data_IF_991575226310
#
_entry.id   IF_991575226310
#
_cell.length_a   1.000
_cell.length_b   1.000
_cell.length_c   1.000
_cell.angle_alpha   90.00
_cell.angle_beta   90.00
_cell.angle_gamma   90.00
#
_symmetry.space_group_name_H-M   'P 1'
#
loop_
_entity.id
_entity.type
_entity.pdbx_description
1 polymer ?
#
# COMPACT_ATOMS: atom_id res chain seq x y z
N UNK A 1 -17.46 23.89 26.16
CA UNK A 1 -18.34 23.71 24.90
C UNK A 1 -19.13 25.20 25.28
N UNK A 2 -19.59 25.87 24.61
CA UNK A 2 -20.47 26.96 24.85
C UNK A 2 -21.78 26.42 24.33
N UNK A 3 -22.69 26.23 25.30
CA UNK A 3 -24.21 25.60 25.24
C UNK A 3 -24.81 26.54 24.27
N UNK A 4 -25.29 25.97 23.20
CA UNK A 4 -26.17 26.79 22.13
C UNK A 4 -27.39 27.64 22.68
N UNK A 5 -27.58 28.74 22.69
CA UNK A 5 -29.14 28.90 23.15
C UNK A 5 -30.40 28.21 22.84
N UNK A 6 -31.09 28.38 23.60
CA UNK A 6 -32.41 27.31 23.87
C UNK A 6 -33.31 27.48 22.12
N UNK A 7 -34.28 26.62 22.07
CA UNK A 7 -35.35 26.72 21.00
C UNK A 7 -35.94 27.78 21.02
N UNK A 8 -36.88 29.21 20.75
CA UNK A 8 -36.29 29.04 19.10
C UNK A 8 -35.10 29.94 18.75
N UNK A 9 -34.06 30.27 19.70
CA UNK A 9 -33.26 31.37 19.58
C UNK A 9 -32.12 30.48 19.05
N UNK A 10 -31.82 29.21 19.25
CA UNK A 10 -30.80 27.73 17.94
C UNK A 10 -31.95 27.52 17.48
N UNK A 11 -31.25 27.66 15.90
CA UNK A 11 -32.05 26.34 15.39
C UNK A 11 -31.24 26.47 13.98
N UNK A 12 -30.19 25.13 14.11
CA UNK A 12 -29.46 24.57 13.33
C UNK A 12 -29.82 24.41 11.80
N UNK A 13 -31.17 24.19 11.57
CA UNK A 13 -32.29 24.18 10.21
C UNK A 13 -31.45 25.61 9.36
N UNK A 14 -31.70 26.93 10.01
CA UNK A 14 -31.16 27.94 9.07
C UNK A 14 -29.76 28.11 8.03
N UNK A 15 -28.74 27.21 8.48
CA UNK A 15 -27.88 26.91 8.28
C UNK A 15 -28.04 25.93 6.82
N UNK A 16 -29.16 25.34 6.43
CA UNK A 16 -29.35 24.18 5.93
C UNK A 16 -30.80 24.32 5.00
N UNK A 17 -31.01 26.06 4.49
CA UNK A 17 -31.90 26.40 4.01
C UNK A 17 -31.54 26.24 2.32
N UNK A 18 -30.50 26.50 1.96
CA UNK A 18 -29.88 26.27 0.68
C UNK A 18 -28.63 25.68 0.27
N UNK A 19 -28.28 25.04 -0.71
CA UNK A 19 -27.09 24.33 -0.92
C UNK A 19 -25.60 25.53 -0.96
N UNK A 20 -26.22 26.50 -1.15
CA UNK A 20 -25.25 27.95 -1.01
C UNK A 20 -24.57 28.03 0.51
N UNK A 21 -25.79 28.07 1.38
CA UNK A 21 -25.87 28.00 2.58
C UNK A 21 -25.13 26.72 3.48
N UNK A 22 -25.09 25.63 2.90
CA UNK A 22 -24.36 23.82 3.25
C UNK A 22 -22.96 24.45 2.85
N UNK A 23 -22.75 24.61 1.67
CA UNK A 23 -21.42 25.06 1.28
C UNK A 23 -20.80 25.99 2.12
N UNK A 24 -21.32 26.96 2.58
CA UNK A 24 -20.69 27.67 3.03
C UNK A 24 -20.02 27.70 4.95
N UNK A 25 -21.07 26.37 5.45
CA UNK A 25 -20.22 26.12 6.60
C UNK A 25 -20.08 24.56 6.66
N UNK A 26 -19.81 24.18 5.92
CA UNK A 26 -19.42 22.65 5.59
C UNK A 26 -18.03 22.69 6.05
N UNK A 27 -18.11 21.60 7.12
CA UNK A 27 -16.76 21.42 8.05
C UNK A 27 -15.40 20.71 7.52
N UNK A 28 -15.90 19.63 6.26
CA UNK A 28 -14.96 18.71 6.18
C UNK A 28 -14.80 18.85 4.51
N UNK A 29 -13.84 18.81 3.87
CA UNK A 29 -13.81 18.71 1.99
C UNK A 29 -12.92 17.73 1.70
N UNK A 30 -13.17 17.35 0.85
CA UNK A 30 -12.20 15.86 0.19
C UNK A 30 -11.58 16.35 -1.44
N UNK A 31 -10.49 16.40 -1.25
CA UNK A 31 -9.66 16.96 -2.12
C UNK A 31 -8.93 15.73 -2.61
N UNK A 32 -8.31 15.80 -4.38
CA UNK A 32 -7.47 14.61 -4.53
C UNK A 32 -6.34 14.53 -4.03
N UNK A 33 -5.72 15.35 -3.61
CA UNK A 33 -4.51 15.37 -2.85
C UNK A 33 -5.03 14.49 -1.33
N UNK A 34 -5.59 14.38 -0.83
CA UNK A 34 -6.53 13.31 0.18
C UNK A 34 -6.28 11.70 -0.05
N UNK A 35 -6.44 11.40 -1.09
CA UNK A 35 -6.13 10.04 -1.78
C UNK A 35 -5.08 9.47 -2.22
N UNK A 36 -4.36 8.37 -1.58
CA UNK A 36 -3.54 7.33 -2.13
C UNK A 36 -3.98 6.39 -2.32
N UNK A 37 -3.18 6.16 -4.09
CA UNK A 37 -4.14 5.18 -4.95
C UNK A 37 -3.32 3.50 -4.79
N UNK A 38 -3.69 2.90 -4.29
CA UNK A 38 -3.48 1.40 -4.66
C UNK A 38 -3.25 0.51 -6.15
N UNK A 39 -1.96 0.22 -6.33
CA UNK A 39 -1.39 -0.46 -7.82
C UNK A 39 -1.10 -2.20 -7.29
N UNK A 40 -1.85 -2.57 -8.30
CA UNK A 40 -1.43 -3.87 -7.82
C UNK A 40 -0.22 -4.84 -8.97
N UNK A 41 0.77 -4.56 -9.03
CA UNK A 41 1.80 -4.68 -10.05
C UNK A 41 2.16 -6.07 -9.87
N UNK A 42 2.70 -6.80 -11.35
CA UNK A 42 2.78 -7.87 -11.44
C UNK A 42 4.17 -8.09 -12.41
N UNK A 43 4.63 -9.00 -12.87
CA UNK A 43 5.64 -9.30 -14.01
C UNK A 43 4.88 -9.11 -15.70
N UNK A 44 5.60 -9.01 -15.98
CA UNK A 44 5.26 -8.98 -18.01
C UNK A 44 4.86 -7.82 -18.29
N UNK A 45 4.91 -7.59 -20.00
CA UNK A 45 4.14 -6.56 -19.99
C UNK A 45 3.15 -6.50 -20.85
N UNK A 46 2.50 -5.26 -21.20
CA UNK A 46 1.14 -5.20 -21.60
C UNK A 46 0.22 -5.83 -20.86
N UNK A 47 0.26 -6.08 -20.07
CA UNK A 47 -0.81 -7.03 -18.93
C UNK A 47 -1.68 -6.18 -17.88
N UNK A 48 -3.07 -6.33 -18.26
CA UNK A 48 -4.03 -5.43 -17.37
C UNK A 48 -4.87 -7.04 -16.81
N UNK A 49 -4.67 -7.58 -15.91
CA UNK A 49 -5.23 -9.02 -15.67
C UNK A 49 -6.27 -8.45 -14.87
N UNK A 50 -8.08 -8.85 -14.63
CA UNK A 50 -8.84 -8.13 -14.26
C UNK A 50 -8.65 -9.35 -12.93
N UNK A 51 -9.15 -8.39 -11.61
CA UNK A 51 -8.88 -8.83 -10.51
C UNK A 51 -10.47 -9.48 -9.61
N UNK A 52 -11.16 -10.36 -9.87
CA UNK A 52 -12.87 -10.97 -10.35
C UNK A 52 -13.34 -10.20 -9.05
N UNK A 53 -13.17 -10.59 -7.80
CA UNK A 53 -13.21 -10.10 -6.62
C UNK A 53 -13.31 -8.57 -6.09
N UNK A 54 -13.04 -7.41 -7.24
CA UNK A 54 -12.19 -6.18 -7.29
C UNK A 54 -13.05 -5.61 -8.15
N UNK A 55 -14.34 -5.59 -8.99
CA UNK A 55 -14.72 -5.03 -10.21
C UNK A 55 -13.92 -3.72 -10.58
N UNK A 56 -13.29 -3.84 -12.08
CA UNK A 56 -12.39 -2.46 -11.83
C UNK A 56 -11.29 -2.24 -11.22
N UNK A 57 -10.74 -3.13 -11.04
CA UNK A 57 -9.26 -3.34 -10.64
C UNK A 57 -8.39 -4.67 -11.28
N UNK A 58 -7.30 -4.15 -11.55
CA UNK A 58 -6.37 -4.99 -12.26
C UNK A 58 -4.90 -5.03 -11.58
N UNK A 59 -4.48 -5.87 -11.75
CA UNK A 59 -3.05 -6.85 -12.07
C UNK A 59 -2.10 -6.04 -13.15
N UNK A 60 -1.47 -5.02 -12.93
CA UNK A 60 -0.72 -4.27 -14.11
C UNK A 60 0.41 -5.05 -14.06
N UNK A 61 1.24 -5.29 -15.44
CA UNK A 61 2.87 -5.15 -15.91
C UNK A 61 2.65 -3.68 -15.18
N UNK A 62 4.57 -3.58 -15.21
CA UNK A 62 5.24 -2.21 -15.21
C UNK A 62 4.61 -1.11 -16.12
N UNK A 63 4.59 -1.32 -17.48
CA UNK A 63 4.20 -0.09 -18.23
C UNK A 63 2.46 -0.01 -18.31
N UNK A 64 1.80 -0.98 -17.81
CA UNK A 64 0.20 -0.39 -17.90
C UNK A 64 0.20 0.20 -16.47
N UNK A 65 0.80 -0.21 -15.38
CA UNK A 65 0.64 0.79 -14.02
C UNK A 65 1.57 1.85 -14.24
N UNK A 66 2.00 2.40 -15.09
CA UNK A 66 2.78 3.49 -15.32
C UNK A 66 1.49 4.29 -16.04
N UNK A 67 0.62 3.98 -17.17
CA UNK A 67 -0.39 4.68 -17.36
C UNK A 67 -1.25 4.66 -17.00
N UNK A 68 -2.01 4.16 -15.71
CA UNK A 68 -2.87 4.39 -14.67
C UNK A 68 -1.75 4.98 -13.84
N UNK A 69 -0.58 5.66 -13.15
CA UNK A 69 -0.55 6.51 -12.68
C UNK A 69 -0.81 7.69 -13.38
N UNK A 70 0.00 8.40 -14.36
CA UNK A 70 -0.44 8.95 -15.38
C UNK A 70 -1.70 9.62 -14.88
N UNK A 71 -2.73 8.81 -15.14
CA UNK A 71 -4.44 9.07 -15.08
C UNK A 71 -4.40 9.46 -14.15
N UNK A 72 -3.63 8.98 -12.89
CA UNK A 72 -3.79 9.42 -11.04
C UNK A 72 -3.75 10.72 -10.80
N UNK A 73 -2.18 10.69 -11.63
CA UNK A 73 -1.55 12.28 -11.33
C UNK A 73 -2.48 13.59 -12.15
N UNK A 74 -3.15 13.10 -13.44
CA UNK A 74 -3.96 14.00 -13.94
C UNK A 74 -5.49 14.53 -13.15
N UNK A 75 -5.60 13.24 -12.61
CA UNK A 75 -6.72 13.81 -11.59
C UNK A 75 -6.56 14.42 -10.21
N UNK A 76 -5.16 14.60 -9.76
CA UNK A 76 -4.67 15.53 -8.76
C UNK A 76 -4.26 14.66 -7.73
N UNK A 77 -4.21 13.34 -7.83
CA UNK A 77 -3.88 12.11 -6.82
C UNK A 77 -2.18 12.44 -7.25
N UNK A 78 -1.67 12.45 -6.06
CA UNK A 78 -0.27 12.69 -5.33
C UNK A 78 0.29 11.65 -5.01
N UNK A 79 -0.31 10.34 -4.07
CA UNK A 79 0.56 9.49 -3.81
C UNK A 79 -0.38 8.01 -4.80
N UNK A 80 0.59 7.11 -4.49
CA UNK A 80 0.13 5.84 -4.80
C UNK A 80 0.87 4.78 -3.65
N UNK A 81 0.28 3.99 -3.71
CA UNK A 81 0.87 2.62 -2.46
C UNK A 81 0.66 1.05 -3.67
N UNK A 82 2.01 0.89 -3.72
CA UNK A 82 2.30 -0.40 -4.87
C UNK A 82 2.14 -1.89 -3.45
N UNK A 83 1.66 -2.90 -4.33
CA UNK A 83 1.28 -4.00 -4.18
C UNK A 83 2.16 -4.86 -4.95
N UNK A 84 2.91 -5.78 -4.75
CA UNK A 84 3.81 -6.36 -5.52
C UNK A 84 2.76 -8.12 -5.99
N UNK A 85 2.62 -8.64 -7.33
CA UNK A 85 2.67 -9.68 -7.59
C UNK A 85 3.59 -10.60 -7.71
N UNK A 86 4.70 -11.55 -6.85
CA UNK A 86 6.05 -12.04 -7.37
C UNK A 86 5.56 -12.87 -8.75
N UNK A 87 6.63 -13.05 -9.41
CA UNK A 87 6.50 -14.81 -10.00
C UNK A 87 6.23 -15.89 -9.46
N UNK A 88 7.43 -16.16 -8.43
CA UNK A 88 7.57 -17.08 -7.01
C UNK A 88 7.47 -16.79 -6.09
N UNK A 89 6.86 -17.41 -5.53
CA UNK A 89 7.00 -17.67 -3.45
C UNK A 89 7.74 -18.39 -2.92
N UNK A 90 8.24 -18.19 -2.12
CA UNK A 90 8.96 -19.65 -0.90
C UNK A 90 8.98 -19.08 0.41
N UNK A 91 9.67 -20.16 1.35
CA UNK A 91 9.12 -19.52 2.79
C UNK A 91 9.56 -18.10 3.47
N UNK A 92 11.23 -18.09 2.48
CA UNK A 92 11.32 -16.72 2.97
C UNK A 92 11.12 -15.10 2.50
N UNK A 93 10.43 -15.54 1.49
CA UNK A 93 9.68 -14.10 0.45
C UNK A 93 10.68 -13.51 -0.26
N UNK A 94 12.18 -14.28 -1.24
CA UNK A 94 13.28 -13.47 -1.18
C UNK A 94 12.63 -12.50 -2.37
N UNK A 95 12.22 -12.83 -3.14
CA UNK A 95 11.88 -11.27 -4.19
C UNK A 95 11.47 -10.53 -3.28
N UNK A 96 10.29 -10.35 -2.25
CA UNK A 96 10.56 -8.92 -1.81
C UNK A 96 11.79 -8.33 -1.39
N UNK A 97 12.90 -8.75 -0.93
CA UNK A 97 14.38 -7.85 -0.81
C UNK A 97 14.88 -8.02 -2.28
N UNK A 98 14.82 -8.33 -3.12
CA UNK A 98 15.71 -8.67 -3.94
C UNK A 98 15.51 -7.40 -5.15
N UNK A 99 17.01 -6.68 -5.30
CA UNK A 99 16.94 -5.56 -5.91
C UNK A 99 16.21 -5.28 -7.43
N UNK A 100 16.40 -6.36 -7.99
CA UNK A 100 15.67 -6.79 -9.53
C UNK A 100 14.07 -7.69 -9.27
N UNK A 101 13.45 -6.91 -7.90
CA UNK A 101 12.05 -8.02 -7.88
C UNK A 101 10.77 -7.01 -8.24
N UNK A 102 9.87 -7.32 -8.12
CA UNK A 102 9.02 -6.64 -9.02
C UNK A 102 8.53 -5.25 -8.54
N UNK A 103 8.84 -5.17 -7.26
CA UNK A 103 8.30 -3.86 -6.32
C UNK A 103 9.61 -2.98 -6.50
N UNK A 104 10.73 -3.32 -6.18
CA UNK A 104 11.99 -2.41 -6.82
C UNK A 104 12.10 -1.98 -8.26
N UNK A 105 11.72 -2.86 -8.97
CA UNK A 105 11.65 -2.57 -10.57
C UNK A 105 10.28 -1.52 -10.80
N UNK A 106 9.58 -1.51 -10.53
CA UNK A 106 7.98 -0.37 -10.30
C UNK A 106 8.52 0.49 -9.86
N UNK A 107 8.92 0.48 -8.27
CA UNK A 107 9.23 2.26 -8.21
C UNK A 107 10.24 2.75 -9.24
N UNK A 108 11.69 2.36 -9.15
CA UNK A 108 12.23 3.16 -10.21
C UNK A 108 11.74 3.28 -11.60
N UNK A 109 10.75 2.92 -12.31
CA UNK A 109 10.06 2.89 -13.74
C UNK A 109 9.57 4.17 -13.24
N UNK A 110 8.25 4.19 -12.02
CA UNK A 110 7.64 5.30 -11.47
C UNK A 110 8.46 6.47 -11.22
N UNK A 111 9.50 6.35 -10.37
CA UNK A 111 10.45 7.75 -10.02
C UNK A 111 10.87 8.26 -11.31
N UNK A 112 10.81 6.99 -12.76
CA UNK A 112 11.43 7.98 -13.96
C UNK A 112 10.04 8.57 -14.61
N UNK A 113 9.28 7.82 -14.86
CA UNK A 113 7.90 8.47 -15.48
C UNK A 113 7.23 9.64 -14.58
N UNK A 114 7.12 9.82 -13.22
CA UNK A 114 6.59 10.44 -12.71
C UNK A 114 7.44 11.09 -11.33
N UNK A 115 8.57 11.56 -11.22
CA UNK A 115 9.33 12.08 -10.58
C UNK A 115 8.26 12.59 -9.18
N UNK A 116 7.52 13.62 -9.32
CA UNK A 116 6.74 14.20 -8.48
C UNK A 116 6.04 13.43 -7.42
N UNK A 117 5.57 11.91 -8.26
CA UNK A 117 4.69 11.31 -7.58
C UNK A 117 5.26 10.79 -5.76
N UNK A 118 4.30 10.80 -5.07
CA UNK A 118 4.97 10.13 -4.14
C UNK A 118 5.07 8.72 -4.22
N UNK A 119 5.38 8.13 -3.38
CA UNK A 119 5.40 6.27 -3.69
C UNK A 119 5.66 5.46 -2.83
N UNK A 120 4.42 5.35 -2.18
CA UNK A 120 4.74 4.42 -0.88
C UNK A 120 4.61 2.94 -1.20
N UNK A 121 5.61 1.87 -0.43
CA UNK A 121 5.71 1.14 -1.06
C UNK A 121 5.33 -0.18 0.55
N UNK A 122 4.30 -1.47 0.30
CA UNK A 122 4.09 -1.83 1.44
C UNK A 122 5.14 -2.65 1.80
N UNK A 123 5.28 -3.09 3.30
CA UNK A 123 6.69 -4.00 3.80
C UNK A 123 5.93 -4.65 4.43
N UNK A 124 5.55 -6.19 3.46
CA UNK A 124 4.89 -7.78 4.42
C UNK A 124 5.81 -8.70 3.86
N UNK A 125 5.39 -10.06 4.36
CA UNK A 125 6.02 -11.00 3.37
C UNK A 125 4.79 -11.92 3.15
N UNK A 126 3.29 -11.93 3.21
CA UNK A 126 2.23 -12.47 3.08
C UNK A 126 2.44 -12.56 1.40
N UNK A 127 2.51 -11.67 0.38
CA UNK A 127 2.46 -11.74 -0.97
C UNK A 127 3.18 -12.47 -1.27
N UNK A 128 4.70 -12.79 -0.84
CA UNK A 128 6.22 -13.27 -1.14
C UNK A 128 6.14 -14.59 -0.52
N UNK A 129 5.66 -14.74 0.58
CA UNK A 129 5.74 -16.34 1.02
C UNK A 129 5.11 -17.64 0.49
N UNK A 130 5.15 -18.62 0.43
CA UNK A 130 4.31 -20.02 -0.08
C UNK A 130 3.50 -20.29 0.72
N UNK A 131 3.10 -19.82 2.58
CA UNK A 131 2.53 -20.23 2.33
C UNK A 131 1.31 -18.70 3.16
N UNK A 132 2.02 -17.65 2.18
CA UNK A 132 1.12 -16.53 2.76
C UNK A 132 0.67 -15.42 4.22
N UNK A 133 1.59 -15.94 4.93
CA UNK A 133 1.91 -15.58 6.51
C UNK A 133 2.60 -14.14 6.57
N UNK A 134 2.70 -12.89 7.09
CA UNK A 134 3.04 -11.85 7.23
C UNK A 134 4.36 -12.42 7.28
N UNK A 135 5.22 -12.96 7.83
CA UNK A 135 6.46 -13.45 8.30
C UNK A 135 7.06 -14.72 8.04
N UNK A 136 8.33 -15.10 8.94
CA UNK A 136 9.06 -16.42 8.96
C UNK A 136 8.18 -17.50 9.63
N UNK A 137 8.31 -18.73 9.23
CA UNK A 137 7.27 -19.92 10.08
C UNK A 137 8.28 -20.29 10.66
N UNK A 138 8.41 -20.50 11.85
CA UNK A 138 8.67 -21.51 13.13
C UNK A 138 8.38 -23.10 12.68
N UNK A 139 9.27 -23.66 11.45
CA UNK A 139 9.48 -25.09 11.09
C UNK A 139 10.68 -25.89 11.93
N UNK A 140 10.76 -27.24 12.03
CA UNK A 140 12.38 -27.37 12.35
C UNK A 140 13.61 -27.45 11.30
N UNK A 141 13.30 -26.96 10.17
CA UNK A 141 13.92 -27.06 8.72
C UNK A 141 14.65 -25.50 8.60
N UNK A 142 13.82 -24.42 9.03
CA UNK A 142 14.31 -22.67 9.04
C UNK A 142 15.45 -22.65 9.78
N UNK A 143 16.15 -22.24 9.39
CA UNK A 143 17.21 -21.64 10.02
C UNK A 143 17.45 -20.52 11.61
N UNK A 144 15.98 -20.19 11.72
CA UNK A 144 15.31 -19.34 12.49
C UNK A 144 14.92 -20.04 13.94
N UNK A 145 14.62 -21.77 13.41
CA UNK A 145 14.06 -22.34 14.18
C UNK A 145 14.16 -22.26 15.60
N UNK A 146 12.92 -22.00 16.79
CA UNK A 146 13.12 -21.93 17.60
C UNK A 146 11.97 -22.90 18.39
N UNK A 147 13.11 -23.97 19.40
CA UNK A 147 12.46 -25.40 19.57
C UNK A 147 11.21 -24.55 20.89
N UNK A 148 11.68 -23.76 21.61
CA UNK A 148 10.57 -22.96 22.18
C UNK A 148 9.24 -22.33 22.36
N UNK A 149 9.09 -22.23 21.16
CA UNK A 149 7.88 -21.86 19.90
C UNK A 149 7.17 -22.77 19.59
N UNK A 150 5.90 -22.61 19.32
CA UNK A 150 5.23 -23.98 19.03
C UNK A 150 5.39 -23.92 17.05
N UNK A 151 5.15 -25.23 16.68
CA UNK A 151 5.49 -25.04 15.05
C UNK A 151 4.68 -24.46 14.79
N UNK A 152 4.57 -23.62 13.22
CA UNK A 152 3.37 -22.86 12.77
C UNK A 152 3.63 -21.66 13.05
N UNK A 153 4.20 -21.21 14.44
CA UNK A 153 4.09 -19.72 14.83
C UNK A 153 5.07 -19.04 14.12
N UNK A 154 4.74 -17.80 13.75
CA UNK A 154 5.11 -16.32 12.94
C UNK A 154 6.01 -15.80 13.95
N UNK A 155 7.44 -16.22 13.43
CA UNK A 155 8.73 -15.46 14.47
C UNK A 155 8.60 -14.33 13.65
N UNK A 156 8.69 -13.43 15.30
CA UNK A 156 9.01 -12.19 15.26
C UNK A 156 10.34 -11.24 14.99
N UNK A 157 11.17 -11.44 15.90
CA UNK A 157 11.87 -11.08 15.37
C UNK A 157 13.30 -11.44 14.30
N UNK A 158 12.80 -12.33 13.91
CA UNK A 158 13.16 -13.07 12.34
C UNK A 158 12.85 -12.17 11.40
N UNK A 159 11.81 -12.07 11.39
CA UNK A 159 10.31 -11.62 10.04
C UNK A 159 11.14 -9.89 10.38
N UNK A 160 11.60 -9.37 10.92
CA UNK A 160 12.37 -8.15 11.79
C UNK A 160 13.08 -7.66 10.70
N UNK A 161 14.12 -8.56 10.94
CA UNK A 161 15.22 -8.55 9.68
C UNK A 161 14.92 -9.02 8.31
N UNK A 162 14.04 -9.58 7.95
CA UNK A 162 13.52 -9.56 6.61
C UNK A 162 13.10 -8.12 5.94
N UNK A 163 11.76 -7.89 6.59
CA UNK A 163 11.06 -6.72 6.55
C UNK A 163 11.80 -5.36 6.62
N UNK A 164 13.35 -5.77 7.20
CA UNK A 164 14.15 -4.25 7.32
C UNK A 164 15.20 -4.60 5.99
N UNK A 165 15.55 -5.20 5.32
CA UNK A 165 15.40 -5.92 4.10
C UNK A 165 15.52 -5.31 3.09
N UNK A 166 13.68 -5.73 2.96
CA UNK A 166 12.58 -5.31 2.26
C UNK A 166 12.52 -3.76 1.79
N UNK A 167 12.68 -3.00 3.25
CA UNK A 167 12.40 -1.77 3.29
C UNK A 167 13.34 -1.22 2.88
N UNK A 168 14.91 -1.12 2.85
CA UNK A 168 16.28 -0.74 2.27
C UNK A 168 16.20 -0.85 0.81
N UNK A 169 15.71 -2.26 0.67
CA UNK A 169 15.81 -2.36 -0.67
C UNK A 169 14.89 -1.33 -1.79
N UNK A 170 14.06 -1.29 -1.17
CA UNK A 170 12.52 -0.51 -1.74
C UNK A 170 12.94 1.12 -1.56
N UNK A 171 13.81 1.53 -0.50
CA UNK A 171 13.80 3.01 -0.71
C UNK A 171 15.38 2.90 -1.36
N UNK A 172 15.91 2.19 -1.52
CA UNK A 172 17.00 2.50 -2.78
C UNK A 172 16.69 2.58 -3.96
N UNK A 173 15.16 1.68 -4.18
CA UNK A 173 14.96 2.00 -5.57
C UNK A 173 13.82 3.25 -5.69
N UNK A 174 14.02 4.05 -4.84
CA UNK A 174 13.23 5.44 -4.72
C UNK A 174 11.99 5.73 -3.96
N UNK A 175 11.63 4.19 -3.23
CA UNK A 175 10.42 4.95 -2.20
C UNK A 175 10.60 5.87 -1.39
N UNK A 176 9.49 6.99 -1.56
CA UNK A 176 9.19 8.52 -0.59
C UNK A 176 8.83 7.65 0.90
N UNK A 177 7.93 6.51 1.00
CA UNK A 177 7.79 6.23 2.17
C UNK A 177 7.49 4.59 1.77
N UNK A 178 8.19 3.81 3.61
CA UNK A 178 7.58 2.76 3.56
C UNK A 178 6.52 2.00 4.58
N UNK A 179 5.29 1.62 4.29
CA UNK A 179 4.69 1.44 5.03
C UNK A 179 4.45 -0.46 5.58
N UNK A 180 4.93 -0.49 6.62
CA UNK A 180 5.09 -1.89 7.38
C UNK A 180 3.07 -2.44 7.64
N UNK A 181 3.07 -3.66 7.11
CA UNK A 181 1.74 -4.23 7.73
C UNK A 181 2.07 -5.38 7.77
N UNK A 182 3.37 -5.92 7.92
CA UNK A 182 2.89 -7.21 8.89
C UNK A 182 2.92 -7.29 10.34
N UNK A 183 2.64 -6.45 10.88
CA UNK A 183 2.65 -6.79 12.09
C UNK A 183 2.78 -7.49 13.25
N UNK A 184 4.40 -7.25 13.44
CA UNK A 184 5.83 -7.91 13.98
C UNK A 184 5.34 -6.28 15.30
N UNK A 185 6.13 -6.63 16.19
CA UNK A 185 6.14 -5.53 17.10
C UNK A 185 7.56 -4.93 16.87
#
# INVERSE_FOLDING_TARGET
MTQLPPYPTSRPRRLRLSPALRQMVRETHLHPEDFIYPLFVRHGEGIRHPIPSMPGQFQLSIDTMIEEAEHAWSLGIRSVILFGIPEHKDAHGTENYDPHGIIPAAIRALKRALPDMVVVSDICMCEYTDHGHCGIINTPEAPEYNPNLPLGYVLNDPTLDYISRAAVTHVRAGADMVAPSGMMD
#
